data_IF_026423520988
#
_entry.id   IF_026423520988
#
_cell.length_a   1.000
_cell.length_b   1.000
_cell.length_c   1.000
_cell.angle_alpha   90.00
_cell.angle_beta   90.00
_cell.angle_gamma   90.00
#
_symmetry.space_group_name_H-M   'P 1'
#
loop_
_entity.id
_entity.type
_entity.pdbx_description
1 polymer ?
#
# COMPACT_ATOMS: atom_id res chain seq x y z
N UNK A 1 16.32 13.01 -11.64
CA UNK A 1 15.36 13.62 -11.10
C UNK A 1 14.79 12.85 -10.56
N UNK A 2 14.59 11.05 -10.88
CA UNK A 2 13.63 10.33 -9.88
C UNK A 2 13.65 9.94 -8.71
N UNK A 3 15.33 9.73 -8.51
CA UNK A 3 15.80 9.58 -7.42
C UNK A 3 15.51 10.08 -5.91
N UNK A 4 15.54 11.52 -6.50
CA UNK A 4 16.02 12.68 -5.71
C UNK A 4 13.94 13.21 -5.43
N UNK A 5 13.32 12.68 -6.57
CA UNK A 5 11.84 12.90 -6.06
C UNK A 5 11.34 11.72 -5.09
N UNK A 6 11.74 10.32 -5.39
CA UNK A 6 11.80 9.09 -4.71
C UNK A 6 12.19 9.17 -2.88
N UNK A 7 12.88 10.21 -2.76
CA UNK A 7 14.20 10.01 -1.72
C UNK A 7 13.09 11.37 -0.98
N UNK A 8 12.68 12.17 -1.70
CA UNK A 8 12.24 13.38 -1.02
C UNK A 8 10.95 12.86 -0.30
N UNK A 9 9.79 12.17 -0.89
CA UNK A 9 8.69 11.33 -1.18
C UNK A 9 9.16 10.31 0.59
N UNK A 10 9.93 9.71 0.11
CA UNK A 10 10.15 8.99 1.61
C UNK A 10 10.77 9.62 2.80
N UNK A 11 11.36 10.69 2.94
CA UNK A 11 12.02 11.18 3.86
C UNK A 11 10.42 12.40 4.30
N UNK A 12 9.34 12.72 3.97
CA UNK A 12 8.26 13.61 4.27
C UNK A 12 7.47 12.52 4.63
N UNK A 13 7.24 11.66 4.28
CA UNK A 13 6.50 10.26 4.55
C UNK A 13 7.13 9.91 6.12
N UNK A 14 8.30 9.83 6.07
CA UNK A 14 9.19 9.24 7.35
C UNK A 14 8.70 10.36 8.52
N UNK A 15 9.03 11.46 7.97
CA UNK A 15 9.02 12.34 8.88
C UNK A 15 7.25 12.48 9.47
N UNK A 16 6.33 12.50 8.73
CA UNK A 16 5.06 12.04 9.07
C UNK A 16 4.59 11.12 10.07
N UNK A 17 4.95 10.16 9.93
CA UNK A 17 4.84 8.61 10.38
C UNK A 17 5.15 9.05 11.73
N UNK A 18 6.69 9.56 11.76
CA UNK A 18 7.41 9.52 13.18
C UNK A 18 7.13 10.45 13.78
N UNK A 19 6.20 11.70 13.40
CA UNK A 19 5.70 12.84 14.41
C UNK A 19 4.35 12.30 14.88
N UNK A 20 3.85 11.50 14.36
CA UNK A 20 2.11 10.92 14.93
C UNK A 20 2.82 9.73 15.49
N UNK A 21 3.92 8.74 15.64
CA UNK A 21 3.93 7.81 16.53
C UNK A 21 4.57 8.37 17.35
N UNK A 22 5.76 9.44 17.62
CA UNK A 22 6.31 10.24 18.95
C UNK A 22 5.41 11.09 19.41
N UNK A 23 4.15 11.68 18.91
CA UNK A 23 2.89 12.00 19.62
C UNK A 23 2.50 11.54 20.56
N UNK A 24 2.28 10.11 21.01
CA UNK A 24 1.31 9.59 21.37
C UNK A 24 1.82 7.53 20.77
N UNK A 25 2.69 7.23 21.35
CA UNK A 25 3.17 5.91 21.18
C UNK A 25 2.41 4.93 21.95
N UNK A 26 1.66 5.08 22.80
CA UNK A 26 0.55 4.35 24.11
C UNK A 26 -0.62 4.25 23.28
N UNK A 27 -0.84 4.79 22.37
CA UNK A 27 -2.21 5.38 21.46
C UNK A 27 -2.16 3.70 19.95
N UNK A 28 -3.38 3.01 20.46
CA UNK A 28 -2.91 1.62 19.33
C UNK A 28 -3.40 2.43 18.16
N UNK A 29 -4.43 3.57 17.74
CA UNK A 29 -4.13 4.17 16.55
C UNK A 29 -2.93 4.83 16.31
N UNK A 30 -2.20 5.35 16.77
CA UNK A 30 -0.63 5.84 16.73
C UNK A 30 0.49 4.88 15.94
N UNK A 31 0.14 3.37 16.98
CA UNK A 31 0.89 2.67 16.22
C UNK A 31 0.26 2.03 15.04
N UNK A 32 -0.88 1.94 14.71
CA UNK A 32 -1.12 1.13 13.51
C UNK A 32 -1.10 2.02 12.22
N UNK A 33 -1.33 3.11 12.68
CA UNK A 33 -1.02 4.12 11.73
C UNK A 33 0.27 4.17 11.32
N UNK A 34 1.64 4.36 12.57
CA UNK A 34 2.62 4.34 12.29
C UNK A 34 3.62 2.68 11.20
N UNK A 35 2.80 1.80 11.38
CA UNK A 35 2.37 0.69 10.75
C UNK A 35 2.75 0.72 9.62
N UNK A 36 1.41 1.37 9.14
CA UNK A 36 0.87 1.44 7.60
C UNK A 36 1.75 2.47 6.95
N UNK A 37 2.76 3.86 7.84
CA UNK A 37 3.24 4.54 6.81
C UNK A 37 4.59 3.83 7.21
N UNK A 38 4.89 2.98 7.95
CA UNK A 38 6.21 2.19 7.77
C UNK A 38 5.69 1.16 6.35
N UNK A 39 4.60 0.33 6.20
CA UNK A 39 4.90 -0.45 4.88
C UNK A 39 4.77 0.48 3.36
N UNK A 40 4.40 1.93 3.52
CA UNK A 40 4.43 2.63 2.98
C UNK A 40 5.92 3.33 2.14
N UNK A 41 6.62 3.59 3.59
CA UNK A 41 8.12 3.52 3.45
C UNK A 41 8.66 2.35 2.72
N UNK A 42 8.29 1.16 3.10
CA UNK A 42 9.11 0.14 2.96
C UNK A 42 8.86 -0.02 0.90
N UNK A 43 7.54 0.74 0.89
CA UNK A 43 7.15 0.52 -1.10
C UNK A 43 8.23 1.41 -1.51
N UNK A 44 8.43 2.17 -0.57
CA UNK A 44 9.04 3.77 -1.61
C UNK A 44 10.54 3.06 -1.46
N UNK A 45 11.61 2.54 -0.31
CA UNK A 45 12.77 2.03 -0.39
C UNK A 45 12.85 0.78 -1.65
N UNK A 46 12.07 -0.06 -1.65
CA UNK A 46 11.96 -0.85 -2.51
C UNK A 46 12.12 -0.49 -4.12
N UNK A 47 10.85 0.42 -4.33
CA UNK A 47 11.17 0.86 -5.93
C UNK A 47 12.06 1.76 -5.82
N UNK A 48 13.05 2.45 -5.05
CA UNK A 48 14.27 3.23 -4.97
C UNK A 48 15.38 2.70 -5.27
N UNK A 49 14.72 1.18 -4.45
CA UNK A 49 16.50 0.15 -5.05
C UNK A 49 16.53 -0.15 -6.29
N UNK A 50 14.87 -0.84 -6.96
CA UNK A 50 14.70 -0.95 -8.49
C UNK A 50 15.06 -0.02 -9.12
N UNK A 51 14.38 1.18 -9.28
CA UNK A 51 13.84 2.17 -10.28
C UNK A 51 15.37 2.58 -10.12
N UNK A 52 15.84 3.01 -9.28
CA UNK A 52 17.27 3.96 -9.19
C UNK A 52 18.62 3.19 -9.42
N UNK A 53 18.82 2.10 -9.38
CA UNK A 53 19.79 1.23 -9.58
C UNK A 53 19.56 -0.17 -10.28
N UNK A 54 18.95 -0.04 -11.27
CA UNK A 54 18.62 -1.25 -12.10
C UNK A 54 19.53 -1.28 -13.28
N UNK A 55 20.06 -2.63 -13.78
CA UNK A 55 20.86 -3.01 -14.95
C UNK A 55 20.30 -3.06 -16.37
N UNK A 56 20.31 -2.63 -17.34
CA UNK A 56 19.84 -2.97 -18.78
C UNK A 56 19.54 -4.31 -19.01
N UNK A 57 19.94 -5.45 -18.41
CA UNK A 57 18.96 -6.71 -18.79
C UNK A 57 18.97 -7.28 -16.86
N UNK A 58 17.86 -6.85 -16.17
CA UNK A 58 17.83 -7.39 -14.94
C UNK A 58 16.73 -8.26 -14.35
N UNK A 59 16.63 -9.27 -13.42
CA UNK A 59 15.75 -9.83 -13.41
C UNK A 59 14.95 -8.94 -12.09
N UNK A 60 13.72 -8.87 -12.66
CA UNK A 60 12.77 -8.16 -11.67
C UNK A 60 12.48 -9.01 -10.41
N UNK A 61 12.48 -10.40 -10.38
CA UNK A 61 11.37 -11.10 -9.65
C UNK A 61 11.06 -11.09 -8.33
N UNK A 62 12.47 -10.71 -7.76
CA UNK A 62 13.11 -10.41 -6.40
C UNK A 62 11.61 -9.07 -5.86
N UNK A 63 11.85 -7.80 -6.84
CA UNK A 63 10.74 -6.27 -6.77
C UNK A 63 9.81 -7.17 -6.97
N UNK A 64 8.86 -8.08 -7.77
CA UNK A 64 7.45 -8.28 -8.03
C UNK A 64 7.61 -9.04 -6.34
N UNK A 65 7.85 -10.06 -6.34
CA UNK A 65 7.54 -10.61 -5.16
C UNK A 65 7.53 -9.45 -3.76
N UNK A 66 8.57 -8.88 -3.62
CA UNK A 66 8.12 -7.71 -2.71
C UNK A 66 6.89 -6.55 -2.68
N UNK A 67 6.77 -6.43 -4.25
CA UNK A 67 5.48 -5.60 -4.10
C UNK A 67 3.88 -6.45 -3.91
N UNK A 68 4.01 -7.30 -4.48
CA UNK A 68 3.38 -8.47 -3.74
C UNK A 68 3.04 -8.51 -2.27
N UNK A 69 4.02 -8.74 -1.84
CA UNK A 69 4.00 -8.96 -0.50
C UNK A 69 3.92 -7.65 0.43
N UNK A 70 4.75 -6.81 -0.29
CA UNK A 70 3.85 -5.29 0.34
C UNK A 70 2.85 -4.89 0.64
N UNK A 71 1.92 -5.34 -0.89
CA UNK A 71 0.58 -4.98 -1.29
C UNK A 71 -0.18 -5.20 -0.25
N UNK A 72 -0.23 -6.90 0.37
CA UNK A 72 -0.92 -7.55 1.11
C UNK A 72 -0.65 -7.28 2.22
N UNK A 73 0.50 -6.55 3.18
CA UNK A 73 0.76 -6.47 4.41
C UNK A 73 0.14 -5.04 4.77
N UNK A 74 0.40 -4.04 3.51
CA UNK A 74 -0.05 -2.62 3.67
C UNK A 74 -1.65 -2.96 3.87
N UNK A 75 -2.51 -3.72 3.29
CA UNK A 75 -3.97 -3.47 3.14
C UNK A 75 -4.15 -4.25 4.59
N UNK A 76 -3.74 -5.48 4.98
CA UNK A 76 -4.00 -5.95 6.45
C UNK A 76 -3.55 -4.92 7.27
N UNK A 77 -2.58 -4.10 7.48
CA UNK A 77 -2.70 -2.98 8.48
C UNK A 77 -2.96 -1.86 8.06
N UNK A 78 -3.74 -1.64 6.86
CA UNK A 78 -5.04 -0.62 6.98
C UNK A 78 -5.88 -0.82 7.63
N UNK A 79 -6.82 -2.29 7.76
CA UNK A 79 -7.61 -2.72 8.29
C UNK A 79 -7.58 -2.69 9.49
N UNK A 80 -6.46 -3.18 9.62
CA UNK A 80 -6.33 -3.03 11.36
C UNK A 80 -6.24 -1.69 11.62
N UNK A 81 -5.72 -0.62 11.13
CA UNK A 81 -6.02 0.81 11.86
C UNK A 81 -7.70 1.39 11.38
N UNK A 82 -8.01 1.16 10.41
CA UNK A 82 -9.99 0.85 10.32
C UNK A 82 -10.48 0.77 12.05
N UNK A 83 -10.24 -0.29 12.45
CA UNK A 83 -10.59 -1.17 13.45
C UNK A 83 -10.45 0.00 14.90
N UNK A 84 -9.55 -0.03 14.74
CA UNK A 84 -9.12 1.06 15.65
C UNK A 84 -9.10 2.67 15.78
N UNK A 85 -9.47 3.73 14.73
CA UNK A 85 -9.30 4.79 14.43
C UNK A 85 -11.08 4.99 14.32
N UNK A 86 -11.33 5.87 14.71
CA UNK A 86 -10.96 6.51 16.03
C UNK A 86 -10.68 6.82 17.44
N UNK A 87 -11.47 5.42 17.78
CA UNK A 87 -11.74 4.92 19.04
C UNK A 87 -10.81 5.41 19.94
N UNK A 88 -9.75 4.81 19.12
CA UNK A 88 -8.79 3.98 20.17
C UNK A 88 -8.91 2.77 20.59
N UNK A 89 -10.14 2.04 20.44
CA UNK A 89 -10.43 0.89 21.34
C UNK A 89 -9.55 -0.03 20.91
N UNK A 90 -9.33 -1.25 21.47
CA UNK A 90 -8.56 -2.55 20.92
C UNK A 90 -9.56 -3.60 19.75
N UNK A 91 -8.30 -3.30 18.70
CA UNK A 91 -8.82 -4.11 17.31
C UNK A 91 -9.77 -4.94 17.51
N UNK A 92 -10.24 -5.60 16.48
CA UNK A 92 -10.83 -6.73 16.32
C UNK A 92 -10.41 -7.91 15.01
N UNK A 93 -9.25 -8.66 16.51
CA UNK A 93 -8.01 -9.38 15.92
C UNK A 93 -8.56 -10.55 15.33
N UNK A 94 -10.30 -11.03 15.65
CA UNK A 94 -10.73 -12.02 15.15
C UNK A 94 -11.17 -11.59 13.57
N UNK A 95 -11.42 -10.28 12.82
CA UNK A 95 -11.57 -10.00 11.87
C UNK A 95 -10.30 -10.48 10.81
N UNK A 96 -9.17 -9.38 11.26
CA UNK A 96 -7.88 -9.23 10.73
C UNK A 96 -7.27 -10.77 10.81
N UNK A 97 -7.20 -11.67 11.89
CA UNK A 97 -6.90 -12.96 11.44
C UNK A 97 -7.76 -13.90 10.31
N UNK A 98 -9.03 -13.52 10.37
CA UNK A 98 -10.45 -13.91 9.00
C UNK A 98 -9.33 -13.86 7.03
N UNK A 99 -9.06 -12.50 7.78
CA UNK A 99 -8.58 -11.85 6.61
C UNK A 99 -7.25 -12.27 6.15
N UNK A 100 -6.50 -12.94 7.22
CA UNK A 100 -4.96 -13.40 6.73
C UNK A 100 -4.39 -15.00 6.74
N UNK A 101 -6.09 -15.68 6.74
CA UNK A 101 -6.22 -16.94 6.02
C UNK A 101 -6.15 -17.30 4.85
N UNK A 102 -6.45 -16.72 3.96
CA UNK A 102 -6.43 -17.41 2.42
C UNK A 102 -4.17 -16.66 2.17
N UNK A 103 -3.33 -16.13 3.03
CA UNK A 103 -2.69 -15.63 2.85
C UNK A 103 -1.76 -17.27 2.80
N UNK A 104 -2.10 -18.04 3.51
CA UNK A 104 -1.45 -19.18 4.03
C UNK A 104 -1.52 -20.04 2.71
N UNK A 105 -2.22 -19.99 1.65
CA UNK A 105 -2.24 -20.48 0.26
C UNK A 105 -1.69 -19.13 -0.85
N UNK A 106 -2.09 -17.91 -0.50
CA UNK A 106 -1.02 -17.26 -1.60
C UNK A 106 0.36 -17.07 -1.35
N UNK A 107 1.04 -16.76 -0.32
CA UNK A 107 2.26 -16.71 0.29
C UNK A 107 3.54 -17.68 -0.24
N UNK A 108 3.23 -18.84 -0.30
CA UNK A 108 3.49 -20.25 -0.63
C UNK A 108 3.83 -19.83 -2.93
N UNK A 109 2.55 -19.75 -2.76
CA UNK A 109 2.42 -19.28 -4.67
C UNK A 109 3.37 -18.63 -5.34
N UNK A 110 3.25 -17.25 -4.08
CA UNK A 110 3.96 -16.09 -4.25
C UNK A 110 5.81 -15.93 -4.34
N UNK A 111 6.37 -16.88 -2.74
CA UNK A 111 7.63 -17.63 -3.32
C UNK A 111 7.58 -18.54 -4.50
N UNK A 112 7.24 -19.74 -5.22
CA UNK A 112 7.18 -20.29 -6.17
C UNK A 112 7.03 -19.45 -7.60
N UNK A 113 7.29 -18.05 -7.61
CA UNK A 113 7.14 -17.31 -8.96
C UNK A 113 6.03 -17.51 -9.68
N UNK A 114 4.53 -18.26 -9.16
CA UNK A 114 3.58 -18.46 -10.58
C UNK A 114 2.96 -17.15 -10.24
N UNK A 115 3.11 -15.78 -9.91
CA UNK A 115 1.91 -14.93 -10.50
C UNK A 115 3.00 -14.12 -11.51
N UNK A 116 4.08 -14.41 -11.84
CA UNK A 116 4.25 -13.99 -13.13
C UNK A 116 5.15 -14.85 -14.24
N UNK A 117 5.12 -14.34 -15.12
CA UNK A 117 5.72 -15.61 -16.13
C UNK A 117 7.53 -14.59 -16.05
N UNK A 118 7.04 -13.18 -16.74
CA UNK A 118 8.30 -12.67 -16.80
C UNK A 118 8.24 -11.19 -16.13
N UNK A 119 9.42 -10.75 -15.04
CA UNK A 119 9.31 -9.60 -14.46
C UNK A 119 10.75 -9.27 -14.81
N UNK A 120 10.87 -8.26 -15.56
CA UNK A 120 12.15 -8.10 -15.79
C UNK A 120 12.76 -6.25 -16.73
N UNK A 121 13.69 -5.91 -16.72
CA UNK A 121 14.05 -5.33 -18.33
C UNK A 121 14.46 -6.27 -18.91
N UNK A 122 13.98 -5.77 -20.25
CA UNK A 122 14.51 -6.73 -21.54
C UNK A 122 14.97 -5.67 -22.59
N UNK A 123 16.20 -5.28 -23.11
CA UNK A 123 16.55 -4.78 -24.03
C UNK A 123 16.15 -2.38 -23.22
N UNK A 124 16.49 -2.88 -22.34
CA UNK A 124 16.50 -1.52 -21.29
C UNK A 124 14.95 -1.22 -21.51
N UNK A 125 14.15 -1.92 -21.66
CA UNK A 125 12.23 -1.63 -21.16
C UNK A 125 11.68 -2.47 -20.19
N UNK A 126 11.25 -2.17 -19.30
CA UNK A 126 10.79 -3.03 -18.32
C UNK A 126 9.78 -3.59 -18.83
N UNK A 127 9.20 -4.81 -18.65
CA UNK A 127 8.23 -5.64 -18.43
C UNK A 127 7.71 -6.85 -17.71
N UNK A 128 6.84 -6.69 -17.43
CA UNK A 128 5.50 -7.61 -16.49
C UNK A 128 4.50 -8.67 -17.44
N UNK A 129 4.98 -9.74 -17.10
CA UNK A 129 3.46 -10.80 -17.65
C UNK A 129 3.32 -11.41 -16.34
N UNK A 130 1.93 -11.04 -16.35
CA UNK A 130 1.35 -11.77 -15.05
C UNK A 130 0.66 -12.59 -15.33
N UNK A 131 0.57 -14.06 -14.64
CA UNK A 131 -0.14 -15.23 -14.18
C UNK A 131 -1.59 -14.81 -13.99
N UNK A 132 -2.78 -15.37 -14.33
CA UNK A 132 -4.28 -15.55 -13.57
C UNK A 132 -3.99 -15.26 -12.36
N UNK A 133 -2.97 -16.15 -11.51
CA UNK A 133 -3.21 -16.06 -10.21
C UNK A 133 -2.49 -14.83 -9.04
N UNK A 134 -2.38 -13.97 -10.32
CA UNK A 134 -1.72 -12.58 -9.78
C UNK A 134 -2.73 -11.93 -9.93
N UNK A 135 -4.07 -11.90 -10.81
CA UNK A 135 -5.03 -11.24 -10.90
C UNK A 135 -5.89 -11.65 -9.22
N UNK A 136 -5.71 -12.96 -9.43
CA UNK A 136 -6.35 -13.75 -8.12
C UNK A 136 -5.96 -12.70 -6.70
N UNK A 137 -4.36 -12.20 -6.63
CA UNK A 137 -3.83 -12.06 -5.31
C UNK A 137 -4.45 -10.34 -5.39
N UNK A 138 -4.24 -9.81 -6.22
CA UNK A 138 -4.52 -8.30 -6.79
C UNK A 138 -6.09 -8.65 -6.25
N UNK A 139 -6.66 -9.03 -6.80
CA UNK A 139 -8.09 -9.12 -6.53
C UNK A 139 -9.10 -8.79 -5.27
N UNK A 140 -8.07 -10.04 -4.13
CA UNK A 140 -7.40 -10.11 -2.84
C UNK A 140 -7.70 -9.00 -2.44
N UNK A 141 -6.34 -8.16 -2.66
CA UNK A 141 -5.75 -7.27 -2.02
C UNK A 141 -7.15 -6.26 -2.23
N UNK A 142 -7.89 -5.55 -3.09
CA UNK A 142 -8.88 -5.33 -3.18
C UNK A 142 -9.76 -5.53 -2.21
N UNK A 143 -9.96 -6.61 -1.84
CA UNK A 143 -10.94 -7.00 -1.02
C UNK A 143 -10.65 -6.75 0.51
N UNK A 144 -9.58 -6.46 0.70
CA UNK A 144 -9.54 -6.29 1.87
C UNK A 144 -9.33 -5.01 2.06
N UNK A 145 -8.57 -4.17 0.95
CA UNK A 145 -8.81 -2.32 1.10
C UNK A 145 -10.22 -1.85 1.64
N UNK A 146 -11.25 -2.86 0.86
CA UNK A 146 -12.25 -2.44 0.62
C UNK A 146 -12.95 -2.66 2.07
N UNK A 147 -12.51 -4.00 2.11
CA UNK A 147 -13.24 -4.11 4.33
C UNK A 147 -12.76 -2.94 5.39
N UNK A 148 -11.73 -2.21 4.95
CA UNK A 148 -10.97 -1.35 5.91
C UNK A 148 -11.97 -0.04 5.36
N UNK A 149 -12.09 0.03 4.05
CA UNK A 149 -12.88 1.30 3.63
C UNK A 149 -14.41 1.24 4.07
N UNK A 150 -14.85 0.02 4.25
CA UNK A 150 -16.28 -0.26 4.87
C UNK A 150 -16.35 0.05 6.06
N UNK A 151 -15.18 -0.61 7.13
CA UNK A 151 -15.39 -0.20 8.49
C UNK A 151 -14.79 1.39 8.66
N UNK A 152 -14.34 2.12 7.91
CA UNK A 152 -14.34 3.58 7.95
C UNK A 152 -15.67 4.35 7.41
N UNK A 153 -16.39 3.84 6.67
CA UNK A 153 -17.75 4.39 5.78
C UNK A 153 -18.58 3.89 7.43
N UNK A 154 -18.50 3.12 7.84
CA UNK A 154 -19.53 2.71 8.77
C UNK A 154 -19.15 3.43 10.15
N UNK A 155 -18.27 4.24 10.62
CA UNK A 155 -17.89 4.85 11.96
C UNK A 155 -17.81 5.97 11.15
N UNK A 156 -17.81 6.81 9.81
CA UNK A 156 -18.23 7.64 9.47
C UNK A 156 -19.43 8.34 9.51
N UNK A 157 -20.62 7.34 9.61
CA UNK A 157 -21.77 7.28 9.52
C UNK A 157 -22.44 7.50 11.31
N UNK A 158 -21.55 6.34 11.49
CA UNK A 158 -21.75 6.86 13.41
C UNK A 158 -21.58 8.03 14.32
N UNK A 159 -20.23 8.65 13.17
CA UNK A 159 -19.72 10.05 14.17
C UNK A 159 -20.61 11.28 13.27
N UNK A 160 -20.90 11.26 12.34
CA UNK A 160 -22.20 12.12 11.84
C UNK A 160 -22.04 13.52 12.22
N UNK A 161 -22.02 14.43 12.43
CA UNK A 161 -21.97 16.07 12.72
C UNK A 161 -20.53 16.34 13.60
N UNK A 162 -19.73 15.10 13.99
CA UNK A 162 -18.71 15.42 15.06
C UNK A 162 -17.42 15.83 14.03
N UNK A 163 -16.46 16.19 15.13
CA UNK A 163 -14.72 16.82 14.20
C UNK A 163 -14.20 15.12 14.06
N UNK A 164 -14.93 14.07 14.36
CA UNK A 164 -14.23 12.36 14.05
C UNK A 164 -14.26 12.27 12.85
N UNK A 165 -15.53 12.76 12.65
CA UNK A 165 -16.25 12.10 10.81
C UNK A 165 -15.71 13.58 9.62
N UNK A 166 -14.76 14.72 10.10
CA UNK A 166 -14.58 14.93 9.08
C UNK A 166 -12.89 14.33 8.91
N UNK A 167 -12.07 14.15 10.11
CA UNK A 167 -10.95 12.90 10.29
C UNK A 167 -10.90 11.83 9.40
N UNK A 168 -12.32 11.19 9.65
CA UNK A 168 -12.53 9.73 8.76
C UNK A 168 -12.86 10.37 7.44
N UNK A 169 -13.77 10.97 7.10
CA UNK A 169 -13.88 11.33 5.27
C UNK A 169 -12.45 11.81 4.72
N UNK A 170 -11.84 12.52 5.55
CA UNK A 170 -10.26 12.59 5.09
C UNK A 170 -9.31 11.57 4.77
N UNK A 171 -9.32 10.87 5.69
CA UNK A 171 -9.02 9.04 5.61
C UNK A 171 -9.19 8.35 4.66
N UNK A 172 -10.41 8.47 4.03
CA UNK A 172 -11.34 7.73 3.26
C UNK A 172 -10.65 8.02 1.76
N UNK A 173 -10.96 9.90 1.65
CA UNK A 173 -10.74 10.60 0.51
C UNK A 173 -9.25 9.50 -0.06
N UNK A 174 -8.12 10.18 1.18
CA UNK A 174 -6.32 9.79 1.31
C UNK A 174 -6.20 8.85 0.56
N UNK A 175 -7.48 7.31 1.19
CA UNK A 175 -6.85 6.36 0.17
C UNK A 175 -7.58 5.91 -0.84
N UNK A 176 -8.85 5.83 -0.79
CA UNK A 176 -9.26 5.63 -2.21
C UNK A 176 -8.79 6.82 -3.71
N UNK A 177 -7.95 8.12 -3.32
CA UNK A 177 -7.26 8.69 -4.11
C UNK A 177 -5.93 7.89 -4.46
N UNK A 178 -5.58 7.19 -3.59
CA UNK A 178 -4.13 6.91 -3.35
C UNK A 178 -4.30 5.23 -4.31
N UNK A 179 -5.54 4.90 -4.06
CA UNK A 179 -5.38 3.51 -4.93
C UNK A 179 -6.13 3.50 -6.17
N UNK A 180 -6.54 4.69 -6.52
CA UNK A 180 -6.99 5.20 -7.73
C UNK A 180 -5.84 5.56 -8.40
N UNK A 181 -5.32 6.22 -7.85
CA UNK A 181 -4.16 6.87 -8.48
C UNK A 181 -3.00 5.25 -8.84
N UNK A 182 -2.60 4.49 -8.01
CA UNK A 182 -1.64 3.43 -7.66
C UNK A 182 -2.56 1.97 -8.95
N UNK A 183 -3.95 2.20 -8.88
CA UNK A 183 -4.54 1.33 -9.87
C UNK A 183 -4.37 1.31 -11.28
N UNK A 184 -4.50 2.97 -11.48
CA UNK A 184 -4.16 3.19 -13.07
C UNK A 184 -2.49 2.86 -13.09
N UNK A 185 -1.74 3.40 -12.11
CA UNK A 185 -0.40 3.51 -12.39
C UNK A 185 0.28 2.10 -12.54
N UNK A 186 -0.18 1.62 -12.18
CA UNK A 186 0.76 -0.12 -11.94
C UNK A 186 -0.27 -1.26 -11.82
N UNK A 187 -1.50 -0.84 -12.44
CA UNK A 187 -2.26 -2.09 -12.75
C UNK A 187 -2.27 -2.06 -14.35
N UNK A 188 -3.94 -0.92 -14.53
CA UNK A 188 -4.37 -0.41 -15.43
C UNK A 188 -3.42 -0.40 -16.80
N UNK A 189 -2.08 0.62 -16.77
CA UNK A 189 -1.45 1.38 -18.05
C UNK A 189 -0.80 0.28 -18.29
N UNK A 190 0.24 -0.67 -17.36
CA UNK A 190 0.99 -1.69 -17.46
C UNK A 190 0.28 -2.79 -18.02
N UNK A 191 -1.00 -2.95 -17.99
CA UNK A 191 -2.10 -4.06 -18.41
C UNK A 191 -2.40 -3.75 -19.79
N UNK A 192 -2.11 -2.55 -20.64
CA UNK A 192 -2.42 -1.91 -21.67
C UNK A 192 -0.88 -1.52 -22.28
N UNK A 193 0.41 -2.35 -21.53
CA UNK A 193 1.53 -2.05 -21.67
C UNK A 193 2.63 -1.23 -21.78
N UNK A 194 1.82 -0.08 -21.14
CA UNK A 194 2.36 1.06 -20.76
C UNK A 194 3.14 0.85 -19.23
N UNK A 195 4.62 1.02 -19.29
CA UNK A 195 4.83 1.14 -17.44
C UNK A 195 5.72 2.27 -17.39
N UNK A 196 5.45 3.53 -17.87
CA UNK A 196 6.16 4.71 -17.60
C UNK A 196 5.67 5.52 -16.16
N UNK A 197 4.97 4.96 -15.54
CA UNK A 197 4.56 5.44 -14.71
C UNK A 197 4.52 4.87 -13.38
N UNK A 198 5.24 3.38 -13.68
CA UNK A 198 5.77 2.62 -12.51
C UNK A 198 6.46 3.01 -11.89
N UNK A 199 7.86 3.58 -12.31
CA UNK A 199 8.85 4.73 -11.44
C UNK A 199 8.23 5.70 -10.78
N UNK A 200 7.56 6.23 -10.84
CA UNK A 200 7.01 7.84 -9.82
C UNK A 200 5.76 7.15 -9.35
N UNK A 201 5.19 5.71 -9.67
CA UNK A 201 3.81 5.98 -8.74
C UNK A 201 4.18 5.57 -7.36
N UNK A 202 5.50 5.77 -6.60
CA UNK A 202 5.77 5.68 -5.08
C UNK A 202 5.01 6.95 -4.44
N UNK A 203 5.59 8.30 -5.59
CA UNK A 203 4.76 9.66 -5.29
C UNK A 203 3.56 9.52 -5.00
N UNK A 204 2.74 8.83 -5.38
CA UNK A 204 0.93 9.23 -4.98
C UNK A 204 0.76 9.06 -3.59
N UNK A 205 2.27 7.92 -3.26
CA UNK A 205 1.81 7.41 -1.59
C UNK A 205 2.19 8.62 -0.85
N UNK A 206 2.77 9.87 -1.15
CA UNK A 206 2.59 10.93 -0.48
C UNK A 206 1.62 11.87 -0.22
N UNK A 207 0.72 11.91 -1.41
CA UNK A 207 -0.33 12.75 -1.45
C UNK A 207 -1.67 11.92 -0.62
N UNK A 208 -1.48 10.78 -0.11
CA UNK A 208 -1.88 10.26 0.53
C UNK A 208 -1.67 10.42 2.08
N UNK A 209 -0.89 10.38 2.12
CA UNK A 209 0.15 10.29 3.88
C UNK A 209 0.05 11.88 4.06
N UNK A 210 0.13 12.92 3.30
CA UNK A 210 -0.48 13.95 3.56
C UNK A 210 -1.56 14.85 4.18
N UNK A 211 -2.71 13.65 3.69
CA UNK A 211 -3.72 13.98 3.89
C UNK A 211 -4.53 13.38 5.27
N UNK A 212 -3.87 12.11 5.54
CA UNK A 212 -3.86 11.73 6.77
C UNK A 212 -3.14 12.64 8.68
N UNK A 213 -2.44 13.60 7.75
CA UNK A 213 -1.88 14.81 8.80
C UNK A 213 -2.82 15.88 9.42
N UNK A 214 -4.16 15.55 8.67
CA UNK A 214 -4.70 17.00 9.03
C UNK A 214 -6.02 16.74 9.41
#
# INVERSE_FOLDING_TARGET
MLIITLMASMFMTLALGFYVLVAAPHRAVNRTFGAFVGMMILWIIKDLLFWGFHEYEQNASWWAAISFLIGIVLQLVFLLFAEVFPENSPARMGRVVLFSIPLIVLIPFLYQGRLWTQAGFVDGQFRIHLTGYAYLFGLYNYIILFAGILTLLRKYRFYRGKIEAKQIASVIVSVVLTAALLFISDNLLPALGYYGLMPVSSVFIVVGSLIYAY
#
